data_IF_155933754609
#
_entry.id   IF_155933754609
#
_cell.length_a   1.000
_cell.length_b   1.000
_cell.length_c   1.000
_cell.angle_alpha   90.00
_cell.angle_beta   90.00
_cell.angle_gamma   90.00
#
_symmetry.space_group_name_H-M   'P 1'
#
loop_
_entity.id
_entity.type
_entity.pdbx_description
1 polymer ?
#
# COMPACT_ATOMS: atom_id res chain seq x y z
N UNK A 1 -10.48 -13.63 11.97
CA UNK A 1 -9.56 -12.33 12.27
C UNK A 1 -8.62 -12.34 10.96
N UNK A 2 -8.68 -11.14 10.53
CA UNK A 2 -7.49 -10.71 9.30
C UNK A 2 -5.93 -10.24 9.92
N UNK A 3 -5.27 -11.05 9.47
CA UNK A 3 -3.96 -10.53 9.46
C UNK A 3 -3.15 -10.76 10.33
N UNK A 4 -1.69 -10.70 9.70
CA UNK A 4 -0.45 -10.55 10.69
C UNK A 4 0.09 -9.49 11.61
N UNK A 5 -0.56 -8.71 11.65
CA UNK A 5 -0.66 -7.35 12.96
C UNK A 5 0.16 -6.45 11.98
N UNK A 6 0.42 -6.67 10.65
CA UNK A 6 1.00 -5.46 9.91
C UNK A 6 0.37 -4.13 10.55
N UNK A 7 -0.66 -3.68 9.79
CA UNK A 7 -0.88 -2.24 10.31
C UNK A 7 -1.30 -1.58 11.84
N UNK A 8 -1.02 -2.87 13.08
CA UNK A 8 -0.70 -2.47 14.13
C UNK A 8 0.81 -2.36 14.46
N UNK A 9 1.41 -3.16 13.50
CA UNK A 9 3.20 -3.16 13.60
C UNK A 9 3.23 -1.84 13.30
N UNK A 10 3.01 -1.49 12.07
CA UNK A 10 3.13 -0.15 11.17
C UNK A 10 3.02 1.09 11.94
N UNK A 11 1.60 1.42 12.60
CA UNK A 11 1.28 2.27 14.24
C UNK A 11 1.87 2.51 14.88
N UNK A 12 2.65 1.48 15.64
CA UNK A 12 3.29 1.47 16.14
C UNK A 12 4.39 2.31 16.28
N UNK A 13 5.15 1.47 14.89
CA UNK A 13 6.36 1.77 14.43
C UNK A 13 6.07 3.41 14.25
N UNK A 14 5.41 3.58 13.59
CA UNK A 14 5.41 5.16 13.33
C UNK A 14 5.31 6.27 14.51
N UNK A 15 4.34 5.74 15.82
CA UNK A 15 4.13 6.09 16.89
C UNK A 15 5.50 6.57 17.36
N UNK A 16 6.80 5.46 17.45
CA UNK A 16 7.75 4.87 18.42
C UNK A 16 8.66 6.05 17.67
N UNK A 17 8.68 5.71 16.65
CA UNK A 17 9.53 6.95 15.40
C UNK A 17 9.53 8.54 15.52
N UNK A 18 7.99 8.58 15.90
CA UNK A 18 7.81 9.86 15.66
C UNK A 18 8.13 10.82 17.35
N UNK A 19 8.21 10.13 18.41
CA UNK A 19 8.28 10.79 19.70
C UNK A 19 9.70 10.18 19.57
N UNK A 20 10.81 9.46 19.37
CA UNK A 20 12.28 9.40 19.31
C UNK A 20 13.21 10.07 18.82
N UNK A 21 12.01 10.46 17.49
CA UNK A 21 13.00 11.59 16.75
C UNK A 21 12.78 12.92 16.89
N UNK A 22 12.16 13.25 18.40
CA UNK A 22 11.28 14.50 18.84
C UNK A 22 10.32 15.20 17.58
N UNK A 23 10.03 14.52 16.70
CA UNK A 23 8.80 15.47 15.80
C UNK A 23 7.97 16.00 16.33
N UNK A 24 7.45 17.20 15.86
CA UNK A 24 6.95 18.27 16.27
C UNK A 24 5.54 17.75 15.95
N UNK A 25 4.51 17.78 17.16
CA UNK A 25 2.87 17.76 16.77
C UNK A 25 2.54 16.34 17.26
N UNK A 26 1.02 15.91 17.18
CA UNK A 26 0.80 14.60 17.87
C UNK A 26 0.75 13.44 16.58
N UNK A 27 1.67 12.21 16.55
CA UNK A 27 0.96 11.51 15.93
C UNK A 27 0.03 11.14 16.32
N UNK A 28 -1.15 11.51 15.13
CA UNK A 28 -2.40 10.54 15.36
C UNK A 28 -2.95 9.29 14.05
N UNK A 29 -3.98 8.78 14.64
CA UNK A 29 -4.29 7.63 13.42
C UNK A 29 -4.77 8.94 12.14
N UNK A 30 -5.89 9.39 12.68
CA UNK A 30 -6.68 10.28 11.32
C UNK A 30 -4.93 11.02 10.57
N UNK A 31 -4.46 11.71 11.06
CA UNK A 31 -3.30 12.46 9.95
C UNK A 31 -2.11 12.02 9.31
N UNK A 32 -1.90 10.70 10.10
CA UNK A 32 -0.90 9.99 9.91
C UNK A 32 -0.89 8.48 9.09
N UNK A 33 -2.04 7.97 9.57
CA UNK A 33 -2.05 6.45 8.58
C UNK A 33 -3.49 6.53 7.30
N UNK A 34 -2.87 6.15 6.17
CA UNK A 34 -3.61 6.89 4.84
C UNK A 34 -4.17 5.55 4.47
N UNK A 35 -5.53 4.93 4.12
CA UNK A 35 -5.94 4.16 2.63
C UNK A 35 -6.09 4.93 2.03
N UNK A 36 -6.34 5.93 1.23
CA UNK A 36 -6.27 6.39 -0.03
C UNK A 36 -4.66 7.17 -0.35
N UNK A 37 -4.78 7.03 -1.70
CA UNK A 37 -3.15 7.28 -2.37
C UNK A 37 -3.41 9.19 -2.43
N UNK A 38 -4.32 9.90 -2.97
CA UNK A 38 -4.51 10.96 -2.59
C UNK A 38 -3.96 12.05 -1.02
N UNK A 39 -5.35 11.27 0.03
CA UNK A 39 -4.72 11.72 1.54
C UNK A 39 -3.47 11.86 1.72
N UNK A 40 -2.57 10.56 1.87
CA UNK A 40 -1.58 10.29 1.70
C UNK A 40 -0.62 11.00 0.99
N UNK A 41 -0.77 11.59 -0.26
CA UNK A 41 0.00 12.41 -0.98
C UNK A 41 -0.06 14.13 -0.04
N UNK A 42 -1.43 14.25 -0.33
CA UNK A 42 -1.72 15.40 0.53
C UNK A 42 -1.18 15.80 1.61
N UNK A 43 -0.94 14.78 2.64
CA UNK A 43 -0.25 14.45 3.97
C UNK A 43 0.91 14.59 3.97
N UNK A 44 1.79 13.87 2.70
CA UNK A 44 3.22 14.03 2.76
C UNK A 44 3.49 16.13 2.22
N UNK A 45 2.48 16.21 1.10
CA UNK A 45 3.09 17.56 1.04
C UNK A 45 2.97 18.54 2.05
N UNK A 46 1.27 18.40 2.57
CA UNK A 46 1.08 19.69 3.30
C UNK A 46 1.25 19.61 5.14
N UNK A 47 1.82 18.54 5.34
CA UNK A 47 1.73 17.94 7.07
C UNK A 47 3.23 18.86 7.59
N UNK A 48 3.99 19.04 6.38
CA UNK A 48 4.89 19.77 6.87
C UNK A 48 6.28 19.09 7.28
N UNK A 49 7.52 19.09 7.86
CA UNK A 49 8.48 18.57 7.38
C UNK A 49 8.88 17.33 8.85
N UNK A 50 9.53 16.39 9.16
CA UNK A 50 9.56 15.29 10.06
C UNK A 50 8.25 14.99 10.85
N UNK A 51 7.46 14.53 9.75
CA UNK A 51 5.83 14.25 10.61
C UNK A 51 6.13 12.58 9.60
N UNK A 52 6.01 11.46 10.47
CA UNK A 52 6.02 9.93 10.39
C UNK A 52 4.50 9.60 9.15
N UNK A 53 4.56 9.15 8.41
CA UNK A 53 3.31 8.74 7.33
C UNK A 53 3.29 7.67 7.05
N UNK A 54 2.39 7.11 7.66
CA UNK A 54 1.82 5.27 7.14
C UNK A 54 0.59 5.32 5.96
N UNK A 55 1.23 4.57 4.84
CA UNK A 55 0.44 4.16 3.61
C UNK A 55 -0.15 3.00 3.76
N UNK A 56 -1.16 2.33 3.76
CA UNK A 56 -1.68 0.77 4.27
C UNK A 56 -2.64 0.37 2.80
N UNK A 57 -2.65 -0.31 2.61
CA UNK A 57 -2.68 -1.37 1.94
C UNK A 57 -1.75 -1.13 0.35
N UNK A 58 -0.95 -1.22 -0.06
CA UNK A 58 -0.10 -0.51 -0.88
C UNK A 58 -0.03 -1.40 -2.53
N UNK A 59 -0.47 -2.56 -2.07
CA UNK A 59 -0.29 -3.69 -3.12
C UNK A 59 -1.38 -3.25 -4.03
N UNK A 60 -3.11 -2.88 -3.49
CA UNK A 60 -4.10 -2.72 -4.51
C UNK A 60 -3.53 -1.10 -5.31
N UNK A 61 -2.64 -0.23 -4.45
CA UNK A 61 -2.65 1.18 -5.34
C UNK A 61 -1.05 0.81 -6.45
N UNK A 62 -0.86 0.05 -5.99
CA UNK A 62 0.99 -0.13 -6.77
C UNK A 62 1.15 -1.37 -7.57
N UNK A 63 -0.24 -1.83 -7.83
CA UNK A 63 -0.38 -3.47 -9.26
C UNK A 63 0.39 -2.76 -10.29
N UNK A 64 1.00 -3.44 -10.71
CA UNK A 64 2.22 -2.42 -11.87
C UNK A 64 1.30 -3.28 -13.30
N UNK A 65 0.37 -4.46 -12.74
CA UNK A 65 -0.43 -4.34 -14.18
C UNK A 65 -1.30 -3.88 -14.80
N UNK A 66 -1.82 -2.97 -14.02
CA UNK A 66 -3.26 -2.38 -14.63
C UNK A 66 -2.94 -0.67 -14.12
N UNK A 67 -2.36 -0.07 -13.82
CA UNK A 67 -1.73 0.58 -13.37
C UNK A 67 -0.88 1.71 -14.35
N UNK A 68 -1.77 2.93 -15.03
CA UNK A 68 -1.64 4.12 -16.07
C UNK A 68 -0.01 4.90 -15.33
N UNK A 69 0.85 4.93 -15.93
CA UNK A 69 2.24 5.10 -15.72
C UNK A 69 2.66 6.38 -15.09
N UNK A 70 1.57 7.06 -14.90
CA UNK A 70 0.86 8.86 -13.96
C UNK A 70 1.02 8.31 -12.72
N UNK A 71 0.45 7.40 -11.92
CA UNK A 71 0.55 7.19 -10.35
C UNK A 71 1.58 6.78 -10.27
N UNK A 72 2.56 5.56 -10.91
CA UNK A 72 3.67 5.26 -10.63
C UNK A 72 4.84 6.30 -10.56
N UNK A 73 4.62 7.53 -11.48
CA UNK A 73 5.44 8.61 -11.29
C UNK A 73 5.13 9.27 -10.12
N UNK A 74 3.88 9.66 -9.63
CA UNK A 74 2.97 10.33 -8.57
C UNK A 74 4.11 9.85 -7.06
N UNK A 75 4.00 8.61 -7.06
CA UNK A 75 5.31 8.11 -6.28
C UNK A 75 6.04 8.09 -5.91
N UNK A 76 6.69 7.88 -7.38
CA UNK A 76 7.93 8.27 -7.29
C UNK A 76 8.84 9.75 -6.55
N UNK A 77 7.58 10.79 -7.05
CA UNK A 77 7.54 12.19 -6.51
C UNK A 77 8.01 12.65 -5.38
N UNK A 78 6.48 11.86 -4.36
CA UNK A 78 6.35 11.68 -2.83
C UNK A 78 7.62 11.05 -2.68
N UNK A 79 8.31 9.95 -2.68
CA UNK A 79 9.41 9.45 -2.00
C UNK A 79 9.97 10.37 -2.25
N UNK A 80 10.42 11.58 -3.62
CA UNK A 80 11.70 12.20 -3.32
C UNK A 80 11.63 13.60 -2.59
N UNK A 81 9.84 13.54 -2.61
CA UNK A 81 9.72 14.91 -1.45
C UNK A 81 9.83 14.57 -0.31
N UNK A 82 9.35 13.51 0.28
CA UNK A 82 9.75 12.85 1.43
C UNK A 82 11.17 12.59 2.32
N UNK A 83 11.79 12.83 1.21
CA UNK A 83 13.56 12.77 1.69
C UNK A 83 13.96 14.03 1.51
N UNK A 84 13.61 15.15 1.01
CA UNK A 84 13.72 16.44 1.20
C UNK A 84 13.54 17.28 2.24
N UNK A 85 12.23 16.61 3.10
CA UNK A 85 10.77 17.00 4.18
C UNK A 85 11.86 16.36 5.16
N UNK A 86 12.01 15.25 5.03
CA UNK A 86 13.11 14.48 6.21
C UNK A 86 11.66 13.62 7.19
N UNK A 87 10.47 12.96 5.98
CA UNK A 87 9.58 12.65 6.21
C UNK A 87 9.85 10.74 6.37
N UNK A 88 9.64 10.46 7.63
CA UNK A 88 9.97 8.50 7.34
C UNK A 88 8.57 8.14 7.15
N UNK A 89 8.57 7.44 5.51
CA UNK A 89 7.69 6.81 5.04
C UNK A 89 7.60 5.26 5.63
N UNK A 90 6.16 4.57 6.00
CA UNK A 90 6.28 3.58 6.35
C UNK A 90 4.84 2.91 5.24
N UNK A 91 5.50 1.94 4.56
CA UNK A 91 4.14 1.30 3.31
C UNK A 91 3.86 0.18 4.04
N UNK A 92 2.69 -0.01 3.90
CA UNK A 92 2.28 -1.33 4.45
C UNK A 92 1.39 -2.38 3.15
N UNK A 93 1.80 -3.51 2.96
CA UNK A 93 1.60 -4.17 1.88
C UNK A 93 1.47 -5.82 2.47
N UNK A 94 0.83 -6.54 1.55
CA UNK A 94 1.04 -7.99 1.80
C UNK A 94 1.82 -8.63 0.76
N UNK A 95 2.38 -8.07 -0.85
CA UNK A 95 3.23 -8.99 -1.49
C UNK A 95 4.21 -7.79 -2.24
N UNK A 96 4.87 -7.18 -1.30
CA UNK A 96 5.82 -6.16 -2.02
C UNK A 96 6.75 -6.69 -3.51
N UNK A 97 6.48 -8.04 -3.58
CA UNK A 97 7.12 -8.59 -4.54
C UNK A 97 6.54 -8.22 -5.90
N UNK A 98 5.14 -7.60 -6.08
CA UNK A 98 4.07 -6.94 -6.66
C UNK A 98 4.37 -5.82 -7.29
N UNK A 99 5.01 -4.75 -6.08
CA UNK A 99 4.98 -3.46 -6.07
C UNK A 99 5.91 -2.60 -7.14
N UNK A 100 5.67 -1.55 -7.20
CA UNK A 100 6.64 -0.67 -8.26
C UNK A 100 8.05 -0.89 -7.83
N UNK A 101 8.76 -0.97 -8.96
CA UNK A 101 10.27 -0.87 -8.74
C UNK A 101 10.99 -0.03 -8.23
N UNK A 102 10.60 1.33 -8.48
CA UNK A 102 10.66 2.36 -7.57
C UNK A 102 10.74 2.50 -6.36
N UNK A 103 9.44 1.54 -5.82
CA UNK A 103 8.97 1.97 -4.29
C UNK A 103 10.57 0.67 -3.58
N UNK A 104 10.28 -0.72 -4.23
CA UNK A 104 11.62 -1.37 -3.72
C UNK A 104 12.73 -0.99 -4.21
N UNK A 105 13.12 0.39 -4.73
CA UNK A 105 14.26 0.40 -4.66
C UNK A 105 14.50 1.71 -3.69
N UNK A 106 13.65 2.03 -3.12
CA UNK A 106 14.01 3.52 -2.26
C UNK A 106 13.57 3.05 -1.15
N UNK A 107 12.83 1.88 -0.36
CA UNK A 107 12.84 1.11 0.72
C UNK A 107 14.12 0.63 1.28
N UNK A 108 14.48 1.52 2.68
CA UNK A 108 15.72 1.04 3.62
C UNK A 108 15.82 0.01 4.52
N UNK A 109 14.68 -0.23 5.25
CA UNK A 109 14.41 -1.30 5.89
C UNK A 109 12.94 -1.94 5.17
N UNK A 110 13.31 -3.84 6.23
CA UNK A 110 11.85 -4.57 5.47
C UNK A 110 11.43 -4.89 6.88
N UNK A 111 10.59 -5.14 7.11
CA UNK A 111 9.85 -5.92 8.37
C UNK A 111 9.28 -6.77 7.66
N UNK A 112 9.52 -8.68 8.33
CA UNK A 112 8.84 -9.33 7.14
C UNK A 112 7.95 -10.17 8.70
N UNK A 113 6.72 -10.49 8.52
CA UNK A 113 5.97 -11.20 9.64
C UNK A 113 6.66 -12.60 9.71
N UNK A 114 7.15 -13.11 11.39
CA UNK A 114 8.01 -14.55 11.42
C UNK A 114 7.35 -15.86 11.16
N UNK A 115 5.89 -15.69 11.12
CA UNK A 115 4.47 -16.40 10.47
C UNK A 115 4.38 -17.12 11.17
N UNK A 116 3.24 -17.62 11.60
CA UNK A 116 2.33 -18.24 12.79
C UNK A 116 1.15 -17.45 13.57
N UNK A 117 0.23 -18.26 13.32
CA UNK A 117 -1.10 -17.01 14.11
C UNK A 117 -0.95 -16.45 15.15
N UNK A 118 0.09 -16.18 15.88
CA UNK A 118 0.17 -16.12 17.54
C UNK A 118 1.95 -15.28 17.48
N UNK A 119 2.43 -15.20 16.88
CA UNK A 119 3.65 -14.65 17.14
C UNK A 119 3.27 -13.08 16.17
N UNK A 120 3.31 -12.10 17.28
CA UNK A 120 2.95 -10.61 16.63
C UNK A 120 4.68 -10.18 16.73
N UNK A 121 5.40 -10.55 15.88
CA UNK A 121 6.90 -10.38 15.84
C UNK A 121 7.18 -10.42 14.31
N UNK A 122 8.41 -9.37 13.95
CA UNK A 122 9.03 -9.41 12.70
C UNK A 122 10.64 -9.21 12.60
N UNK A 123 10.87 -10.39 11.64
CA UNK A 123 12.08 -9.79 11.42
C UNK A 123 12.20 -8.45 10.35
N UNK A 124 13.32 -8.34 11.15
CA UNK A 124 13.98 -6.95 10.39
C UNK A 124 15.56 -7.02 9.59
N UNK A 125 15.32 -6.55 7.85
CA UNK A 125 16.42 -6.56 7.47
C UNK A 125 16.47 -5.08 6.98
N UNK A 126 17.80 -4.57 7.02
CA UNK A 126 18.68 -3.88 6.25
C UNK A 126 18.71 -4.04 4.40
N UNK A 127 18.22 -3.01 3.57
CA UNK A 127 18.09 -3.51 2.26
C UNK A 127 19.29 -2.81 1.46
N UNK A 128 20.37 -3.51 1.25
CA UNK A 128 22.01 -2.87 0.58
C UNK A 128 21.62 -2.50 -0.70
N UNK A 129 21.43 -1.93 -1.37
CA UNK A 129 21.71 -1.86 -2.86
C UNK A 129 22.79 -1.99 -3.36
N UNK A 130 22.90 -3.09 -4.09
CA UNK A 130 24.69 -2.76 -5.21
C UNK A 130 24.28 -1.78 -6.27
N UNK A 131 24.50 -0.63 -6.45
CA UNK A 131 24.66 0.09 -7.37
C UNK A 131 25.13 -0.17 -9.27
N UNK A 132 26.06 -1.59 -8.81
CA UNK A 132 26.51 -1.82 -10.00
C UNK A 132 25.78 -3.58 -10.68
N UNK A 133 24.91 -3.81 -9.90
CA UNK A 133 24.34 -4.80 -10.21
C UNK A 133 23.28 -5.21 -11.59
N UNK A 134 23.69 -5.18 -12.73
CA UNK A 134 22.34 -5.06 -13.53
C UNK A 134 21.12 -5.97 -13.26
N UNK A 135 21.20 -6.88 -12.38
CA UNK A 135 20.36 -8.10 -12.08
C UNK A 135 19.48 -7.37 -11.08
N UNK A 136 19.65 -6.05 -10.61
CA UNK A 136 18.63 -5.01 -9.25
C UNK A 136 18.68 -6.17 -8.62
N UNK A 137 19.87 -7.03 -7.87
CA UNK A 137 19.24 -7.93 -6.39
C UNK A 137 19.55 -6.99 -5.97
N UNK A 138 18.77 -6.86 -4.70
CA UNK A 138 19.32 -6.29 -3.36
C UNK A 138 20.02 -7.58 -2.54
N UNK A 139 20.95 -6.93 -1.74
CA UNK A 139 21.55 -7.65 -0.34
C UNK A 139 20.47 -7.11 0.84
N UNK A 140 19.95 -8.42 1.17
CA UNK A 140 19.31 -8.31 2.59
C UNK A 140 20.44 -8.94 3.67
N UNK A 141 20.33 -7.47 4.67
CA UNK A 141 21.06 -8.11 6.04
C UNK A 141 19.92 -8.58 7.02
N UNK A 142 19.94 -9.51 7.88
CA UNK A 142 19.38 -9.42 8.86
C UNK A 142 19.82 -8.46 9.77
N UNK A 143 18.70 -7.93 10.38
CA UNK A 143 19.28 -7.01 11.70
C UNK A 143 18.95 -7.82 13.25
N UNK A 144 17.92 -7.85 13.24
CA UNK A 144 17.45 -8.34 14.47
C UNK A 144 15.68 -8.84 14.06
N UNK A 145 15.41 -9.62 15.49
CA UNK A 145 13.47 -10.14 15.65
C UNK A 145 12.95 -8.99 16.89
N UNK A 146 12.26 -8.04 15.62
CA UNK A 146 11.52 -7.15 16.70
C UNK A 146 9.90 -7.66 17.09
N UNK A 147 9.61 -7.47 18.13
CA UNK A 147 8.18 -7.65 18.75
C UNK A 147 7.75 -6.45 19.32
N UNK A 148 6.95 -5.77 18.28
CA UNK A 148 6.35 -4.49 19.02
C UNK A 148 5.02 -4.59 20.02
N UNK A 149 4.67 -4.07 20.87
CA UNK A 149 3.93 -3.82 21.51
C UNK A 149 2.63 -3.39 20.77
N UNK A 150 1.32 -3.59 21.38
CA UNK A 150 0.51 -3.00 20.92
C UNK A 150 0.51 -1.79 20.62
N UNK A 151 -0.24 -1.26 19.65
CA UNK A 151 -0.02 0.37 19.56
C UNK A 151 -1.13 0.97 20.66
N UNK A 152 -1.33 2.38 20.71
CA UNK A 152 -2.17 2.75 21.75
C UNK A 152 -3.83 2.43 21.48
N UNK A 153 -4.52 2.28 22.12
CA UNK A 153 -6.46 1.44 22.05
C UNK A 153 -6.67 2.76 21.04
N UNK A 154 -6.87 4.00 20.73
CA UNK A 154 -7.40 4.64 19.36
C UNK A 154 -6.72 4.58 18.39
N UNK A 155 -5.57 3.77 18.50
CA UNK A 155 -4.79 3.46 16.47
C UNK A 155 -5.54 1.73 16.91
N UNK A 156 -5.44 1.27 17.43
CA UNK A 156 -6.51 -0.19 17.26
C UNK A 156 -8.13 -0.21 17.00
N UNK A 157 -9.01 1.03 17.44
CA UNK A 157 -10.06 1.28 17.31
C UNK A 157 -9.88 1.98 15.74
N UNK A 158 -8.74 3.04 15.25
CA UNK A 158 -9.14 3.16 14.13
C UNK A 158 -9.06 2.48 12.90
N UNK A 159 -7.80 1.97 13.27
CA UNK A 159 -7.61 0.40 12.07
C UNK A 159 -8.12 -0.24 11.73
N UNK A 160 -8.57 -0.65 12.89
CA UNK A 160 -10.33 -1.74 12.92
C UNK A 160 -11.23 -1.59 12.27
N UNK A 161 -11.77 -0.43 11.96
CA UNK A 161 -12.50 0.48 11.62
C UNK A 161 -12.15 0.84 10.44
N UNK A 162 -11.28 1.63 9.85
CA UNK A 162 -10.91 1.56 8.77
C UNK A 162 -10.66 0.46 8.10
N UNK A 163 -10.10 -0.58 8.76
CA UNK A 163 -9.68 -1.32 7.71
C UNK A 163 -11.02 -2.50 7.28
N UNK A 164 -12.01 -2.32 7.64
CA UNK A 164 -13.67 -2.96 7.38
C UNK A 164 -14.13 -2.27 6.33
N UNK A 165 -14.22 -0.82 7.14
CA UNK A 165 -14.87 -0.05 5.83
C UNK A 165 -14.07 0.09 4.44
N UNK A 166 -12.94 0.13 4.20
CA UNK A 166 -11.74 -0.02 3.13
C UNK A 166 -11.63 -1.15 2.20
N UNK A 167 -12.47 -2.55 3.13
CA UNK A 167 -13.00 -3.52 2.58
C UNK A 167 -14.29 -3.98 2.03
N UNK A 168 -15.07 -3.02 2.66
CA UNK A 168 -16.37 -3.21 1.95
C UNK A 168 -16.50 -2.26 0.64
N UNK A 169 -15.85 -0.99 1.00
CA UNK A 169 -15.84 -0.02 -0.20
C UNK A 169 -15.46 -0.58 -1.58
N UNK A 170 -13.77 -1.39 -1.41
CA UNK A 170 -13.13 -2.15 -2.41
C UNK A 170 -13.83 -3.58 -2.93
N UNK A 171 -14.75 -4.04 -2.08
CA UNK A 171 -15.62 -5.03 -2.79
C UNK A 171 -17.07 -4.82 -3.40
N UNK A 172 -17.42 -2.93 -3.13
CA UNK A 172 -18.55 -2.62 -3.91
C UNK A 172 -17.87 -2.22 -5.04
N UNK A 173 -16.75 -2.09 -5.08
CA UNK A 173 -16.00 -1.60 -6.87
C UNK A 173 -15.51 -2.78 -7.31
N UNK A 174 -15.29 -3.66 -6.98
CA UNK A 174 -15.40 -5.32 -7.36
C UNK A 174 -16.14 -5.53 -8.15
N UNK A 175 -17.56 -5.49 -7.29
CA UNK A 175 -18.83 -5.78 -7.66
C UNK A 175 -19.54 -4.84 -9.04
N UNK A 176 -19.00 -3.53 -8.91
CA UNK A 176 -19.32 -2.95 -10.39
C UNK A 176 -18.46 -2.82 -11.39
N UNK A 177 -17.46 -3.79 -11.41
CA UNK A 177 -16.78 -3.58 -12.12
C UNK A 177 -17.29 -5.08 -13.20
N UNK A 178 -17.33 -6.36 -12.44
CA UNK A 178 -18.12 -7.57 -12.20
C UNK A 178 -19.53 -7.20 -13.14
N UNK A 179 -20.40 -6.03 -12.73
CA UNK A 179 -21.82 -5.75 -13.69
C UNK A 179 -21.48 -5.32 -14.65
N UNK A 180 -20.26 -4.28 -15.03
CA UNK A 180 -20.12 -3.68 -16.06
C UNK A 180 -19.72 -4.84 -17.16
N UNK A 181 -18.91 -5.46 -17.04
CA UNK A 181 -18.04 -6.05 -17.48
C UNK A 181 -19.11 -7.43 -18.76
N UNK A 182 -20.08 -8.01 -17.26
CA UNK A 182 -21.38 -8.75 -17.78
C UNK A 182 -22.05 -7.67 -18.75
N UNK A 183 -22.53 -6.88 -18.78
CA UNK A 183 -23.57 -6.09 -19.73
C UNK A 183 -22.70 -5.68 -20.68
N UNK A 184 -21.38 -5.20 -20.95
CA UNK A 184 -20.53 -5.27 -22.42
C UNK A 184 -20.67 -6.87 -22.91
N UNK A 185 -20.41 -7.70 -22.47
CA UNK A 185 -20.26 -9.20 -22.58
C UNK A 185 -22.31 -9.70 -23.71
N UNK A 186 -23.52 -8.84 -22.49
CA UNK A 186 -24.70 -9.84 -23.71
C UNK A 186 -24.61 -8.55 -24.55
N UNK A 187 -24.24 -7.14 -24.45
CA UNK A 187 -24.07 -6.45 -25.51
C UNK A 187 -23.41 -6.72 -27.01
N UNK A 188 -22.66 -7.51 -26.51
CA UNK A 188 -21.52 -8.06 -27.64
C UNK A 188 -22.18 -9.00 -28.67
N UNK A 189 -22.88 -10.43 -27.49
CA UNK A 189 -23.51 -11.70 -27.68
C UNK A 189 -24.64 -10.98 -28.63
N UNK A 190 -24.97 -9.85 -28.97
CA UNK A 190 -26.40 -9.41 -29.41
C UNK A 190 -26.69 -8.84 -30.49
N UNK A 191 -25.13 -7.86 -30.28
CA UNK A 191 -24.88 -7.45 -31.74
C UNK A 191 -24.20 -8.87 -32.92
N UNK A 192 -23.56 -9.82 -32.55
CA UNK A 192 -23.52 -10.78 -33.01
C UNK A 192 -24.46 -11.49 -33.96
N UNK A 193 -25.23 -11.84 -32.61
CA UNK A 193 -26.44 -12.60 -32.81
C UNK A 193 -27.19 -11.38 -34.44
N UNK A 194 -27.83 -10.60 -34.24
CA UNK A 194 -27.77 -9.40 -34.95
C UNK A 194 -27.41 -9.44 -36.79
N UNK A 195 -26.11 -9.89 -36.41
CA UNK A 195 -25.41 -10.08 -37.70
C UNK A 195 -25.25 -11.05 -38.52
N UNK A 196 -25.77 -12.03 -37.63
CA UNK A 196 -25.37 -13.65 -37.99
C UNK A 196 -27.44 -13.79 -38.71
N UNK A 197 -28.24 -13.07 -38.22
CA UNK A 197 -29.37 -13.07 -38.71
C UNK A 197 -29.57 -11.84 -40.26
N UNK A 198 -28.89 -10.84 -39.63
CA UNK A 198 -28.73 -9.84 -40.94
C UNK A 198 -27.91 -11.14 -42.53
N UNK A 199 -27.15 -11.44 -42.57
CA UNK A 199 -26.77 -11.77 -43.23
C UNK A 199 -27.27 -13.39 -43.68
N UNK A 200 -27.94 -13.95 -42.87
CA UNK A 200 -28.92 -15.09 -43.56
C UNK A 200 -30.02 -14.60 -44.02
N UNK A 201 -30.62 -13.37 -44.31
CA UNK A 201 -31.60 -12.97 -44.97
C UNK A 201 -30.82 -12.05 -46.01
N UNK A 202 -29.82 -11.86 -46.61
CA UNK A 202 -29.31 -11.17 -47.40
C UNK A 202 -28.63 -12.69 -48.48
N UNK A 203 -28.42 -13.68 -48.12
CA UNK A 203 -28.48 -14.59 -49.19
C UNK A 203 -29.48 -15.53 -49.97
#
# INVERSE_FOLDING_TARGET
KPGSGKSYAAAKLGYDLHDKLGFNGEFTPEKNIHYDNLEFFEAVRYNGRRKVQVKEEVDKSLNSLDYNQLENRKNGNVISLSRILEIPLIYVGQFMNRGDKDIKDLHTLRFVPTGGSNSYAFEVYYIDRKEDDPRNEYDKKFLQVWKPSKPPEKFCNYLDEKDEQWKLDSLEEDIKEVRADREDEDETESKEDMKEVVEKISS
#
